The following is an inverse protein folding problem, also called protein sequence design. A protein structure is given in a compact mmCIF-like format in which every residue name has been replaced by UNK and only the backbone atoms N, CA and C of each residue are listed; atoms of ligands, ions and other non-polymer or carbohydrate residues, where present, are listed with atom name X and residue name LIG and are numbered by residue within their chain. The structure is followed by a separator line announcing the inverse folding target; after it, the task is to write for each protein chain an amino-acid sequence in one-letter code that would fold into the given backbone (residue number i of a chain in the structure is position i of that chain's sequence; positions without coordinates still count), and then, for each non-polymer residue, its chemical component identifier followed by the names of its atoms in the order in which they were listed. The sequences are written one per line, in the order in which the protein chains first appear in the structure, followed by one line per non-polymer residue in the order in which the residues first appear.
data_IF_239066838821
#
_entry.id   IF_239066838821
#
_cell.length_a   1.000
_cell.length_b   1.000
_cell.length_c   1.000
_cell.angle_alpha   90.00
_cell.angle_beta   90.00
_cell.angle_gamma   90.00
#
_symmetry.space_group_name_H-M   'P 1'
#
loop_
_entity.id
_entity.type
_entity.pdbx_description
1 polymer ?
#
# COMPACT_ATOMS: atom_id res chain seq x y z
N UNK A 1 44.79 -8.53 23.01
CA UNK A 1 43.09 -8.04 22.40
C UNK A 1 43.30 -7.60 20.63
N UNK A 2 42.95 -8.44 19.95
CA UNK A 2 42.83 -8.24 18.33
C UNK A 2 41.30 -7.40 17.92
N UNK A 3 41.11 -5.88 17.83
CA UNK A 3 40.43 -4.82 17.37
C UNK A 3 40.29 -5.21 16.05
N UNK A 4 38.88 -5.96 15.80
CA UNK A 4 38.67 -6.62 14.56
C UNK A 4 37.73 -4.70 14.02
N UNK A 5 38.32 -4.25 12.96
CA UNK A 5 37.90 -3.01 12.35
C UNK A 5 37.13 -3.90 11.27
N UNK A 6 36.13 -3.51 11.43
CA UNK A 6 34.45 -3.92 10.58
C UNK A 6 34.72 -3.11 9.44
N UNK A 7 35.10 -3.69 8.54
CA UNK A 7 35.00 -2.46 6.85
C UNK A 7 33.90 -1.69 6.77
N UNK A 8 34.17 0.01 6.80
CA UNK A 8 33.66 1.08 6.58
C UNK A 8 32.36 0.97 5.69
N UNK A 9 32.44 -0.16 4.67
CA UNK A 9 32.25 -0.06 3.99
C UNK A 9 31.09 -0.70 3.34
N UNK A 10 30.61 -2.14 4.06
CA UNK A 10 29.22 -2.43 4.67
C UNK A 10 28.23 -1.66 5.09
N UNK A 11 28.61 -0.25 5.49
CA UNK A 11 27.61 0.84 6.27
C UNK A 11 27.37 1.16 5.32
N UNK A 12 27.95 1.88 3.95
CA UNK A 12 27.84 2.73 2.95
C UNK A 12 27.18 2.00 2.32
N UNK A 13 26.91 0.79 1.65
CA UNK A 13 26.30 0.28 0.36
C UNK A 13 24.97 0.21 1.15
N UNK A 14 24.31 0.00 2.11
CA UNK A 14 23.00 -0.08 2.49
C UNK A 14 22.68 0.86 2.53
N UNK A 15 23.58 2.75 2.70
CA UNK A 15 22.60 3.74 2.84
C UNK A 15 22.49 3.65 1.29
N UNK A 16 22.92 3.59 -0.13
CA UNK A 16 22.76 4.17 -1.35
C UNK A 16 21.58 3.26 -1.77
N UNK A 17 21.28 1.71 -1.34
CA UNK A 17 19.77 1.53 -1.63
C UNK A 17 18.62 2.19 -1.29
N UNK A 18 18.80 2.96 -0.47
CA UNK A 18 17.22 3.59 0.08
C UNK A 18 17.24 4.91 -0.45
N UNK A 19 18.36 5.59 -0.62
CA UNK A 19 18.34 6.76 -1.40
C UNK A 19 17.84 6.83 -2.98
N UNK A 20 17.60 4.83 -4.06
CA UNK A 20 17.57 5.23 -5.25
C UNK A 20 16.26 5.20 -5.30
N UNK A 21 15.59 4.15 -4.40
CA UNK A 21 13.97 4.43 -4.31
C UNK A 21 13.48 5.91 -4.40
N UNK A 22 13.71 6.65 -3.10
CA UNK A 22 13.20 8.15 -2.89
C UNK A 22 13.68 8.93 -4.54
N UNK A 23 14.60 8.76 -5.00
CA UNK A 23 15.07 9.55 -6.26
C UNK A 23 13.77 9.46 -7.25
N UNK A 24 13.12 7.96 -7.32
CA UNK A 24 12.62 7.43 -8.42
C UNK A 24 11.10 7.63 -7.72
N UNK A 25 10.98 7.68 -6.16
CA UNK A 25 9.40 8.12 -6.26
C UNK A 25 9.11 9.86 -6.35
N UNK A 26 10.67 10.56 -6.14
CA UNK A 26 10.53 12.17 -6.90
C UNK A 26 10.22 12.40 -8.35
N UNK A 27 10.56 11.44 -8.71
CA UNK A 27 10.44 11.69 -10.54
C UNK A 27 9.27 11.78 -10.91
N UNK A 28 8.68 13.08 -12.66
CA UNK A 28 7.77 13.06 -12.51
C UNK A 28 7.32 14.58 -11.55
N UNK A 29 6.14 15.11 -12.71
CA UNK A 29 5.47 16.44 -11.93
C UNK A 29 4.16 15.97 -12.11
N UNK A 30 2.85 17.03 -11.46
CA UNK A 30 1.77 16.37 -11.92
C UNK A 30 1.04 17.82 -11.98
N UNK A 31 0.09 18.34 -13.27
CA UNK A 31 -0.18 18.90 -13.71
C UNK A 31 -2.13 19.08 -13.28
N UNK A 32 -2.57 20.39 -13.27
CA UNK A 32 -2.28 21.48 -13.17
C UNK A 32 -1.75 21.47 -11.85
N UNK A 33 -0.54 22.58 -11.96
CA UNK A 33 -0.26 23.17 -10.57
C UNK A 33 -0.22 23.19 -9.25
N UNK A 34 -2.21 24.11 -9.52
CA UNK A 34 -3.13 23.83 -8.44
C UNK A 34 -4.05 23.32 -8.98
N UNK A 35 -4.49 21.95 -8.35
CA UNK A 35 -5.87 21.22 -8.08
C UNK A 35 -6.72 20.61 -7.04
N UNK A 36 -7.43 20.57 -7.13
CA UNK A 36 -8.62 19.94 -6.38
C UNK A 36 -9.52 18.79 -7.40
N UNK A 37 -9.40 18.07 -7.05
CA UNK A 37 -10.53 17.08 -8.30
C UNK A 37 -11.07 15.52 -7.24
N UNK A 38 -12.57 15.54 -7.21
CA UNK A 38 -13.69 15.05 -6.48
C UNK A 38 -13.55 13.59 -7.64
N UNK A 39 -13.70 11.85 -7.27
CA UNK A 39 -14.41 11.52 -7.80
C UNK A 39 -14.67 10.34 -7.08
N UNK A 40 -15.74 9.25 -7.82
CA UNK A 40 -16.35 7.93 -6.94
C UNK A 40 -15.10 6.74 -7.56
N UNK A 41 -14.39 5.83 -6.40
CA UNK A 41 -14.11 5.10 -6.46
C UNK A 41 -14.67 3.45 -6.69
N UNK A 42 -14.53 2.22 -7.28
CA UNK A 42 -14.81 0.97 -6.87
C UNK A 42 -13.62 -0.04 -5.82
N UNK A 43 -14.38 -0.94 -5.28
CA UNK A 43 -13.63 -1.67 -4.76
C UNK A 43 -13.73 -3.35 -5.40
N UNK A 44 -12.61 -4.06 -5.42
CA UNK A 44 -12.21 -5.27 -5.16
C UNK A 44 -11.68 -5.99 -4.22
N UNK A 45 -12.80 -6.38 -2.96
CA UNK A 45 -12.55 -7.43 -1.98
C UNK A 45 -11.74 -6.06 -1.31
N UNK A 46 -12.38 -4.92 -0.91
CA UNK A 46 -12.21 -3.86 0.06
C UNK A 46 -11.14 -3.30 -0.83
N UNK A 47 -10.42 -3.60 -1.31
CA UNK A 47 -9.16 -2.71 -2.34
C UNK A 47 -9.68 -1.31 -3.34
N UNK A 48 -8.86 -0.42 -3.36
CA UNK A 48 -9.82 0.68 -4.21
C UNK A 48 -9.19 0.28 -5.70
N UNK A 49 -10.13 0.56 -6.42
CA UNK A 49 -10.23 0.61 -8.17
C UNK A 49 -10.15 2.05 -8.62
N UNK A 50 -9.29 2.45 -9.00
CA UNK A 50 -9.65 3.93 -9.79
C UNK A 50 -9.29 3.78 -11.24
N UNK A 51 -10.42 4.83 -11.77
CA UNK A 51 -10.36 5.20 -13.17
C UNK A 51 -8.97 5.74 -13.81
N UNK A 52 -7.62 5.54 -14.33
CA UNK A 52 -7.18 6.47 -14.90
C UNK A 52 -6.81 5.86 -16.60
N UNK A 53 -6.64 7.20 -16.91
CA UNK A 53 -6.50 7.39 -18.85
C UNK A 53 -4.82 6.92 -18.94
N UNK A 54 -4.59 5.77 -19.20
CA UNK A 54 -3.30 6.14 -19.52
C UNK A 54 -3.36 5.46 -21.62
N UNK A 55 -2.31 6.44 -21.92
CA UNK A 55 -2.15 6.62 -23.61
C UNK A 55 -3.73 6.29 -24.46
N UNK A 56 -4.56 7.49 -23.86
CA UNK A 56 -6.06 7.60 -24.35
C UNK A 56 -6.66 6.64 -23.85
N UNK A 57 -6.83 5.74 -23.05
CA UNK A 57 -8.08 4.66 -23.12
C UNK A 57 -8.04 4.73 -21.74
N UNK A 58 -8.76 4.43 -21.10
CA UNK A 58 -8.94 4.48 -19.86
C UNK A 58 -8.95 2.88 -19.19
N UNK A 59 -8.35 2.76 -17.95
CA UNK A 59 -8.13 1.35 -17.50
C UNK A 59 -8.32 1.33 -15.58
N UNK A 60 -8.39 0.21 -15.24
CA UNK A 60 -8.92 0.41 -14.04
C UNK A 60 -7.44 0.14 -13.38
N UNK A 61 -6.77 0.68 -12.11
CA UNK A 61 -5.46 0.40 -11.65
C UNK A 61 -5.93 0.39 -10.25
N UNK A 62 -5.41 -0.46 -9.64
CA UNK A 62 -5.35 -0.66 -8.00
C UNK A 62 -4.75 0.27 -6.91
N UNK A 63 -5.27 0.52 -6.06
CA UNK A 63 -4.43 1.84 -5.29
C UNK A 63 -3.55 0.63 -4.25
N UNK A 64 -2.59 1.03 -4.12
CA UNK A 64 -1.72 0.70 -3.27
C UNK A 64 -0.07 1.08 -2.79
N UNK A 65 -0.64 1.70 -1.51
CA UNK A 65 0.30 1.97 -0.10
C UNK A 65 1.70 1.64 -0.09
N UNK A 66 1.38 -0.33 -0.09
CA UNK A 66 2.70 -0.54 0.10
C UNK A 66 3.58 -0.86 -0.99
N UNK A 67 3.01 -0.75 -2.31
CA UNK A 67 3.69 -0.50 -3.65
C UNK A 67 4.99 0.93 -3.62
N UNK A 68 6.09 0.28 -3.19
CA UNK A 68 7.04 1.19 -3.40
C UNK A 68 7.35 2.27 -5.03
N UNK A 69 6.51 1.69 -5.87
CA UNK A 69 6.80 2.10 -7.36
C UNK A 69 5.13 1.74 -7.96
N UNK A 70 4.79 2.83 -8.92
CA UNK A 70 3.60 2.06 -9.56
C UNK A 70 3.95 1.06 -10.52
N UNK A 71 3.21 0.10 -10.65
CA UNK A 71 3.14 -0.69 -11.97
C UNK A 71 2.65 -0.65 -13.14
N UNK A 72 2.76 -0.62 -14.34
CA UNK A 72 1.82 -0.48 -15.41
C UNK A 72 1.94 -2.47 -16.29
N UNK A 73 0.68 -2.58 -16.50
CA UNK A 73 0.23 -4.02 -16.84
C UNK A 73 0.56 -3.48 -18.60
N UNK A 74 1.48 -4.51 -18.56
CA UNK A 74 1.64 -4.66 -20.16
C UNK A 74 2.18 -6.14 -20.57
N UNK A 75 1.76 -6.53 -21.95
CA UNK A 75 2.16 -8.09 -22.10
C UNK A 75 3.23 -8.72 -21.82
N UNK A 76 4.02 -7.45 -22.17
CA UNK A 76 6.01 -7.93 -22.30
C UNK A 76 6.71 -7.00 -21.48
N UNK A 77 7.45 -6.92 -20.88
CA UNK A 77 8.14 -5.99 -19.94
C UNK A 77 8.79 -5.00 -21.47
N UNK A 78 8.81 -4.19 -20.93
CA UNK A 78 9.64 -3.04 -22.07
C UNK A 78 10.97 -2.05 -20.79
N UNK A 79 11.71 -1.55 -21.93
CA UNK A 79 13.10 -1.18 -21.13
C UNK A 79 13.97 -1.96 -20.35
N UNK A 80 14.64 -1.40 -19.50
CA UNK A 80 15.86 -2.19 -19.09
C UNK A 80 15.38 -3.15 -17.64
N UNK A 81 15.16 -4.47 -18.02
CA UNK A 81 14.89 -4.88 -17.09
C UNK A 81 15.72 -5.38 -15.68
N UNK A 82 14.70 -6.21 -14.57
CA UNK A 82 15.40 -6.24 -13.14
C UNK A 82 14.16 -7.37 -13.01
N UNK A 83 15.02 -8.56 -12.00
CA UNK A 83 13.85 -8.92 -11.31
C UNK A 83 13.05 -8.66 -10.09
N UNK A 84 12.43 -9.07 -9.90
CA UNK A 84 11.75 -8.47 -8.35
C UNK A 84 10.54 -9.35 -7.94
N UNK A 85 10.58 -9.62 -6.61
CA UNK A 85 9.58 -10.37 -5.68
C UNK A 85 8.57 -9.49 -5.72
N UNK A 86 7.57 -10.05 -5.35
CA UNK A 86 5.93 -9.40 -5.11
C UNK A 86 5.79 -10.56 -3.59
N UNK A 87 4.29 -10.21 -3.25
CA UNK A 87 4.26 -10.41 -1.87
C UNK A 87 3.99 -12.20 -2.33
N UNK A 88 4.36 -12.67 -3.29
CA UNK A 88 3.94 -14.21 -3.73
C UNK A 88 5.03 -14.74 -3.48
N UNK A 89 6.93 -14.18 -3.30
CA UNK A 89 7.62 -14.47 -3.23
C UNK A 89 8.55 -15.17 -5.04
N UNK A 90 7.13 -15.00 -5.53
CA UNK A 90 7.75 -15.49 -7.07
C UNK A 90 8.64 -14.30 -6.94
N UNK A 91 10.07 -14.81 -8.13
CA UNK A 91 10.24 -13.67 -9.24
C UNK A 91 9.57 -13.10 -10.37
N UNK A 92 9.60 -12.04 -10.43
CA UNK A 92 9.31 -11.70 -11.84
C UNK A 92 10.15 -10.67 -12.76
N UNK A 93 10.56 -11.00 -14.01
CA UNK A 93 10.99 -9.78 -14.67
C UNK A 93 9.87 -8.69 -15.35
N UNK A 94 10.36 -7.21 -14.84
CA UNK A 94 9.78 -6.43 -14.86
C UNK A 94 10.86 -5.15 -15.67
N UNK A 95 10.39 -4.82 -16.49
CA UNK A 95 10.89 -3.60 -17.26
C UNK A 95 10.88 -2.09 -16.75
N UNK A 96 11.88 -0.90 -16.59
CA UNK A 96 11.66 0.19 -16.03
C UNK A 96 11.07 1.25 -17.20
N UNK A 97 10.21 2.14 -17.06
CA UNK A 97 9.56 2.84 -18.09
C UNK A 97 9.88 4.21 -17.13
N UNK A 98 9.53 5.30 -17.78
CA UNK A 98 8.89 6.73 -17.56
C UNK A 98 7.26 6.99 -18.12
N UNK A 99 6.52 6.72 -17.17
CA UNK A 99 5.28 7.03 -17.77
C UNK A 99 5.32 8.56 -18.43
N UNK A 100 4.85 8.66 -19.63
CA UNK A 100 4.75 10.09 -20.04
C UNK A 100 3.62 10.25 -19.29
N UNK A 101 2.31 10.16 -19.04
CA UNK A 101 0.93 10.53 -18.99
C UNK A 101 0.26 9.39 -18.38
N UNK A 102 -0.25 9.87 -17.13
CA UNK A 102 -1.47 8.81 -16.30
C UNK A 102 -2.15 10.39 -15.70
N UNK A 103 -3.46 10.21 -16.27
CA UNK A 103 -4.89 11.28 -15.86
C UNK A 103 -5.63 10.24 -15.32
N UNK A 104 -6.10 11.06 -13.74
CA UNK A 104 -7.31 10.65 -13.22
C UNK A 104 -8.57 12.42 -13.16
N UNK A 105 -9.39 12.02 -13.98
CA UNK A 105 -10.11 13.54 -14.45
C UNK A 105 -9.20 14.30 -14.78
N UNK A 106 -8.79 15.39 -14.23
CA UNK A 106 -8.41 17.01 -14.83
C UNK A 106 -6.92 16.84 -14.03
N UNK A 107 -6.89 15.97 -13.15
CA UNK A 107 -5.57 15.68 -12.54
C UNK A 107 -4.73 14.53 -13.64
N UNK A 108 -3.12 15.49 -14.05
CA UNK A 108 -2.25 14.47 -14.73
C UNK A 108 -0.96 14.32 -14.30
N UNK A 109 -0.63 12.74 -13.99
CA UNK A 109 1.19 12.77 -13.67
C UNK A 109 1.69 12.38 -14.72
N UNK A 110 2.91 13.20 -14.72
CA UNK A 110 3.59 13.27 -16.21
C UNK A 110 4.76 12.29 -15.80
N UNK A 111 5.85 11.73 -16.54
CA UNK A 111 6.80 11.50 -16.51
C UNK A 111 7.35 10.68 -15.31
N UNK A 112 6.32 10.06 -14.50
CA UNK A 112 6.79 9.30 -13.28
C UNK A 112 7.11 8.05 -13.46
N UNK A 113 8.33 7.51 -12.81
CA UNK A 113 8.62 6.36 -12.67
C UNK A 113 7.46 4.89 -12.27
N UNK A 114 7.76 4.08 -12.98
CA UNK A 114 7.04 2.59 -13.07
C UNK A 114 8.00 1.13 -13.29
N UNK A 115 7.49 0.50 -12.79
CA UNK A 115 7.63 -1.10 -13.64
C UNK A 115 7.12 -1.74 -14.32
N UNK A 116 7.22 -2.13 -15.60
CA UNK A 116 6.19 -2.65 -16.27
C UNK A 116 6.21 -4.52 -16.23
N UNK A 117 5.30 -4.77 -16.92
CA UNK A 117 5.26 -6.13 -17.46
C UNK A 117 4.06 -6.85 -17.06
N UNK A 118 3.91 -8.45 -17.21
CA UNK A 118 2.96 -9.26 -17.08
C UNK A 118 2.01 -9.49 -15.55
N UNK A 119 1.37 -8.37 -14.93
CA UNK A 119 0.93 -8.77 -13.95
C UNK A 119 -0.45 -10.14 -14.27
N UNK A 120 -0.34 -10.70 -14.33
CA UNK A 120 -1.46 -11.61 -15.13
C UNK A 120 -2.58 -12.15 -13.47
N UNK A 121 -1.93 -12.35 -12.31
CA UNK A 121 -2.51 -12.79 -11.06
C UNK A 121 -3.67 -11.51 -10.85
N UNK A 122 -3.45 -10.26 -10.69
CA UNK A 122 -4.39 -8.82 -10.68
C UNK A 122 -4.99 -9.21 -12.22
N UNK A 123 -4.53 -9.00 -13.20
CA UNK A 123 -5.40 -8.97 -14.33
C UNK A 123 -6.84 -9.45 -14.62
N UNK A 124 -6.58 -10.72 -14.30
CA UNK A 124 -7.68 -11.95 -14.21
C UNK A 124 -9.21 -11.45 -13.32
N UNK A 125 -8.18 -10.75 -11.81
CA UNK A 125 -9.86 -9.81 -11.24
C UNK A 125 -9.97 -8.97 -11.35
N UNK A 126 -9.66 -7.91 -11.90
CA UNK A 126 -9.77 -6.48 -12.55
C UNK A 126 -9.83 -6.32 -14.12
N UNK A 127 -11.59 -6.08 -14.59
CA UNK A 127 -11.54 -5.27 -15.89
C UNK A 127 -11.00 -4.75 -16.21
N UNK A 128 -10.51 -4.64 -17.56
CA UNK A 128 -9.66 -3.15 -18.12
C UNK A 128 -8.48 -3.14 -17.14
N UNK A 129 -7.77 -3.56 -16.59
CA UNK A 129 -6.60 -3.47 -15.35
C UNK A 129 -5.52 -3.37 -16.17
N UNK A 130 -5.05 -1.75 -15.43
CA UNK A 130 -4.16 -1.13 -15.92
C UNK A 130 -2.09 -0.81 -15.46
N UNK A 131 -3.15 -1.85 -14.04
CA UNK A 131 -1.81 -1.39 -13.32
C UNK A 131 -1.72 -1.34 -11.87
N UNK A 132 -1.11 -1.20 -11.06
CA UNK A 132 -1.30 -0.55 -9.75
C UNK A 132 -0.31 1.40 -9.52
N UNK A 133 -1.35 1.50 -8.68
CA UNK A 133 -0.83 2.79 -8.32
C UNK A 133 -0.42 2.98 -7.09
N UNK A 134 1.28 3.32 -7.00
CA UNK A 134 2.59 3.16 -5.80
C UNK A 134 2.91 4.75 -5.67
N UNK A 135 3.68 4.36 -4.74
CA UNK A 135 4.06 5.99 -4.17
C UNK A 135 5.06 6.79 -4.99
N UNK A 136 5.48 6.38 -6.34
CA UNK A 136 5.86 6.99 -7.20
C UNK A 136 4.89 7.80 -8.00
N UNK A 137 3.20 7.63 -7.74
CA UNK A 137 2.24 8.41 -7.82
C UNK A 137 1.62 9.31 -6.51
N UNK A 138 1.28 8.38 -5.39
CA UNK A 138 0.69 8.96 -4.27
C UNK A 138 1.22 9.73 -3.97
N UNK A 139 2.66 9.91 -3.51
CA UNK A 139 3.82 10.76 -2.95
C UNK A 139 3.35 12.00 -3.56
N UNK A 140 2.78 12.41 -4.58
CA UNK A 140 2.74 13.24 -5.97
C UNK A 140 1.13 14.67 -5.13
N UNK A 141 0.20 13.94 -4.41
CA UNK A 141 -0.60 14.81 -4.13
C UNK A 141 -1.23 14.13 -2.55
N UNK A 142 -1.90 15.14 -1.88
CA UNK A 142 -2.91 14.62 -0.96
C UNK A 142 -3.96 14.11 -1.31
N UNK A 143 -4.45 12.33 -0.71
CA UNK A 143 -5.74 11.61 -1.26
C UNK A 143 -6.43 11.25 0.32
N UNK A 144 -8.11 11.94 0.29
CA UNK A 144 -8.91 11.69 0.82
C UNK A 144 -9.25 10.73 0.51
N UNK A 145 -9.54 9.50 1.02
CA UNK A 145 -10.07 8.07 0.87
C UNK A 145 -11.37 8.17 1.83
N UNK A 146 -12.84 8.28 1.38
CA UNK A 146 -14.09 7.92 2.23
C UNK A 146 -14.23 6.72 1.83
N UNK A 147 -14.30 5.74 2.21
CA UNK A 147 -14.61 4.28 2.31
C UNK A 147 -16.21 4.14 2.34
N UNK A 148 -16.93 4.75 3.19
CA UNK A 148 -18.35 4.90 3.75
C UNK A 148 -18.99 4.95 2.18
N UNK A 149 -18.48 6.47 1.95
CA UNK A 149 -19.45 7.10 0.66
C UNK A 149 -18.63 6.80 -0.82
N UNK A 150 -17.55 5.45 -1.31
CA UNK A 150 -16.67 5.40 -1.93
C UNK A 150 -16.19 6.58 -2.92
N UNK A 151 -15.98 7.67 -2.12
CA UNK A 151 -15.74 9.24 -2.99
C UNK A 151 -13.78 9.49 -2.45
N UNK A 152 -13.41 9.32 -3.80
CA UNK A 152 -11.92 9.97 -3.36
C UNK A 152 -12.03 11.26 -3.76
N UNK A 153 -11.09 12.04 -2.60
CA UNK A 153 -10.84 13.59 -3.30
C UNK A 153 -8.73 13.60 -3.22
N UNK A 154 -9.00 14.50 -4.11
CA UNK A 154 -7.44 14.60 -4.60
C UNK A 154 -6.97 15.89 -4.91
N UNK A 155 -6.15 16.43 -4.01
CA UNK A 155 -5.37 17.54 -4.04
C UNK A 155 -3.80 17.95 -4.22
N UNK A 156 -3.11 19.24 -4.41
CA UNK A 156 -2.17 19.69 -3.74
C UNK A 156 -2.43 20.55 -3.00
N UNK A 157 -3.32 20.81 -2.26
CA UNK A 157 -3.82 21.65 -0.94
C UNK A 157 -3.74 20.38 0.19
N UNK A 158 -4.31 21.32 1.35
CA UNK A 158 -4.64 20.97 2.77
C UNK A 158 -5.89 20.35 2.54
N UNK A 159 -6.10 19.29 2.90
CA UNK A 159 -7.05 18.72 2.68
C UNK A 159 -8.18 18.35 4.31
N UNK A 160 -7.16 18.86 5.12
CA UNK A 160 -7.39 18.37 7.10
C UNK A 160 -8.64 19.41 6.97
N UNK A 161 -9.55 19.07 7.54
CA UNK A 161 -10.48 19.75 8.60
C UNK A 161 -10.50 19.27 10.26
N UNK A 162 -11.19 20.02 11.06
CA UNK A 162 -10.94 19.50 12.88
C UNK A 162 -11.51 18.41 12.96
N UNK A 163 -11.98 17.76 12.35
CA UNK A 163 -12.63 15.96 12.66
C UNK A 163 -11.31 14.92 12.61
N UNK A 164 -10.53 15.37 11.50
CA UNK A 164 -9.21 14.26 11.39
C UNK A 164 -8.58 14.26 12.44
N UNK A 165 -8.46 12.98 12.91
CA UNK A 165 -7.33 12.78 14.17
C UNK A 165 -6.01 12.37 13.16
N UNK A 166 -5.23 12.74 13.37
CA UNK A 166 -4.06 12.88 13.04
C UNK A 166 -3.72 11.45 14.25
N UNK A 167 -2.66 9.94 13.42
CA UNK A 167 -2.59 8.97 13.99
C UNK A 167 -0.92 8.82 13.96
N UNK A 168 -0.34 8.25 14.84
CA UNK A 168 0.96 8.55 14.67
C UNK A 168 1.37 7.31 13.39
N UNK A 169 2.76 8.09 12.87
CA UNK A 169 3.03 7.95 12.13
C UNK A 169 4.39 7.93 11.40
N UNK A 170 4.95 6.68 10.57
CA UNK A 170 6.43 7.26 10.34
C UNK A 170 6.35 6.34 8.59
N UNK A 171 7.57 6.84 7.94
CA UNK A 171 7.89 6.34 6.66
C UNK A 171 8.98 5.78 6.88
N UNK A 172 9.45 4.65 6.68
CA UNK A 172 10.74 3.68 6.57
C UNK A 172 10.94 3.16 5.37
N UNK A 173 12.14 3.71 4.41
CA UNK A 173 12.53 2.77 3.54
C UNK A 173 10.81 2.83 2.41
N UNK A 174 10.30 3.90 2.15
CA UNK A 174 9.22 3.84 1.11
C UNK A 174 8.00 3.48 2.19
N UNK A 175 8.16 2.08 3.05
CA UNK A 175 6.41 1.87 3.54
C UNK A 175 6.41 2.80 4.92
N UNK A 176 4.48 2.82 4.80
CA UNK A 176 4.01 3.35 5.58
C UNK A 176 3.92 2.89 6.72
N UNK A 177 4.35 3.33 8.36
CA UNK A 177 4.14 2.37 9.46
C UNK A 177 3.22 3.44 10.74
N UNK A 178 2.32 2.84 10.84
CA UNK A 178 1.59 3.25 11.91
C UNK A 178 1.85 2.21 13.49
N UNK A 179 1.19 2.80 14.27
CA UNK A 179 0.97 2.00 15.88
C UNK A 179 -0.09 1.57 15.95
N UNK A 180 -0.23 0.57 16.53
CA UNK A 180 -2.00 0.09 17.10
C UNK A 180 -1.61 -0.46 18.40
N UNK A 181 -2.92 -0.73 19.14
CA UNK A 181 -2.35 -0.91 20.61
C UNK A 181 -3.79 -1.88 20.76
N UNK A 182 -3.26 -2.97 20.96
CA UNK A 182 -4.00 -3.99 21.89
C UNK A 182 -3.62 -4.56 23.01
N UNK A 183 -4.63 -4.41 23.79
CA UNK A 183 -4.51 -4.97 25.66
C UNK A 183 -3.79 -3.85 26.15
N UNK A 184 -3.39 -2.35 25.69
CA UNK A 184 -2.88 -1.80 26.43
C UNK A 184 -1.19 -1.72 25.74
N UNK A 185 -0.58 -2.88 24.94
CA UNK A 185 0.29 -3.22 24.21
C UNK A 185 0.40 -2.16 22.61
N UNK A 186 1.64 -1.51 22.44
CA UNK A 186 1.85 -0.79 21.24
C UNK A 186 2.56 -1.94 20.31
N UNK A 187 1.92 -1.88 18.97
CA UNK A 187 2.96 -2.66 17.75
C UNK A 187 2.63 -2.18 16.54
N UNK A 188 3.93 -2.28 15.80
CA UNK A 188 3.98 -1.43 14.73
C UNK A 188 4.07 -1.96 13.54
N UNK A 189 3.17 -1.58 12.46
CA UNK A 189 2.14 -2.38 11.66
C UNK A 189 2.40 -1.41 10.64
N UNK A 190 2.25 -2.34 9.21
CA UNK A 190 2.02 -1.39 7.95
C UNK A 190 0.97 -0.92 7.72
N UNK A 191 0.83 0.19 6.97
CA UNK A 191 -0.29 0.50 6.29
C UNK A 191 -0.55 0.55 4.82
N UNK A 192 -1.40 -0.44 4.73
CA UNK A 192 -1.14 -1.10 3.14
C UNK A 192 -2.53 -1.28 2.53
N UNK A 193 -2.74 0.33 2.10
CA UNK A 193 -4.33 0.08 1.31
C UNK A 193 -4.34 -0.69 0.22
N UNK A 194 -3.65 -1.25 -0.45
CA UNK A 194 -3.08 -2.38 -1.61
C UNK A 194 -3.53 -4.24 -1.10
N UNK A 195 -3.70 -4.27 0.42
CA UNK A 195 -4.26 -5.32 0.79
C UNK A 195 -5.94 -5.31 1.36
N UNK A 196 -6.20 -6.52 0.59
CA UNK A 196 -7.78 -6.71 1.63
C UNK A 196 -8.25 -7.22 2.84
N UNK A 197 -6.92 -7.44 3.60
CA UNK A 197 -7.79 -7.40 5.20
C UNK A 197 -7.63 -6.30 5.91
N UNK A 198 -8.12 -6.74 6.87
CA UNK A 198 -8.61 -6.15 8.30
C UNK A 198 -7.35 -6.08 9.04
N UNK A 199 -6.67 -6.78 9.20
CA UNK A 199 -5.40 -7.02 10.12
C UNK A 199 -4.68 -8.72 9.83
N UNK A 200 -3.73 -8.08 9.00
CA UNK A 200 -2.77 -9.52 8.86
C UNK A 200 -1.40 -9.60 10.02
N UNK A 201 -1.27 -11.04 10.40
CA UNK A 201 -0.24 -11.35 11.10
C UNK A 201 0.93 -12.33 10.54
N UNK A 202 2.19 -12.14 10.55
CA UNK A 202 3.04 -13.06 10.35
C UNK A 202 3.20 -14.21 11.16
N UNK A 203 2.75 -15.45 11.16
CA UNK A 203 2.58 -16.71 11.71
C UNK A 203 3.64 -17.08 12.89
N UNK A 204 4.70 -17.13 12.64
CA UNK A 204 6.44 -17.04 13.32
C UNK A 204 6.33 -15.78 14.42
N UNK A 205 5.15 -15.04 14.57
CA UNK A 205 5.84 -13.45 15.65
C UNK A 205 4.89 -13.70 17.05
N UNK A 206 5.89 -12.99 17.84
CA UNK A 206 5.49 -13.19 18.91
C UNK A 206 3.68 -13.04 19.51
N UNK A 207 3.49 -11.61 18.57
CA UNK A 207 2.06 -11.35 18.77
C UNK A 207 0.92 -12.38 18.61
N UNK A 208 1.23 -12.86 17.03
CA UNK A 208 0.48 -13.82 16.00
C UNK A 208 0.54 -15.27 17.68
N UNK A 209 1.50 -15.62 17.79
CA UNK A 209 1.26 -16.81 18.89
C UNK A 209 0.65 -16.24 20.37
N UNK A 210 0.99 -15.19 20.87
CA UNK A 210 -0.15 -14.77 22.04
C UNK A 210 -1.33 -14.64 21.55
N UNK A 211 -2.01 -14.38 20.53
CA UNK A 211 -3.54 -14.13 20.06
C UNK A 211 -3.70 -15.66 19.75
N UNK A 212 -3.25 -16.58 19.46
CA UNK A 212 -3.96 -17.77 19.00
C UNK A 212 -4.04 -18.33 20.57
N UNK A 213 -3.38 -17.63 21.89
CA UNK A 213 -3.60 -18.42 22.92
C UNK A 213 -4.85 -17.88 23.62
N UNK A 214 -5.29 -16.34 23.37
CA UNK A 214 -6.04 -15.62 23.88
C UNK A 214 -7.74 -15.73 23.00
N UNK A 215 -7.43 -16.34 21.90
CA UNK A 215 -8.60 -16.23 21.05
C UNK A 215 -9.11 -17.04 20.01
N UNK A 216 -10.22 -17.51 19.91
CA UNK A 216 -10.30 -18.49 18.75
C UNK A 216 -10.29 -18.02 17.29
N UNK A 217 -9.17 -19.01 16.82
CA UNK A 217 -8.81 -18.76 15.61
C UNK A 217 -9.41 -20.11 15.22
N UNK A 218 -9.77 -19.94 13.70
CA UNK A 218 -9.95 -21.27 12.99
C UNK A 218 -8.57 -21.27 11.65
N UNK A 219 -8.48 -22.26 11.29
CA UNK A 219 -7.99 -22.65 9.40
C UNK A 219 -9.05 -22.17 8.86
N UNK A 220 -8.31 -21.82 7.75
CA UNK A 220 -8.86 -21.31 7.05
C UNK A 220 -8.15 -21.45 5.32
N UNK A 221 -8.54 -22.03 4.41
CA UNK A 221 -7.92 -21.75 3.00
C UNK A 221 -9.27 -20.79 1.67
N UNK A 222 -7.35 -20.37 1.49
CA UNK A 222 -8.74 -18.73 0.35
C UNK A 222 -7.56 -18.82 -0.60
N UNK A 223 -7.58 -18.66 -1.82
CA UNK A 223 -6.95 -18.03 -2.59
C UNK A 223 -6.25 -16.25 -2.67
N UNK A 224 -5.09 -16.12 -2.77
CA UNK A 224 -4.45 -15.17 -2.68
C UNK A 224 -4.01 -14.40 -3.85
N UNK A 225 -4.70 -13.52 -4.60
CA UNK A 225 -3.97 -12.72 -5.92
C UNK A 225 -2.83 -11.70 -5.58
N UNK A 226 -1.84 -11.99 -6.48
CA UNK A 226 -0.89 -11.04 -6.46
C UNK A 226 -0.37 -10.49 -7.89
N UNK A 227 0.54 -10.10 -7.80
CA UNK A 227 1.32 -9.39 -9.01
C UNK A 227 2.22 -10.73 -9.58
N UNK A 228 2.78 -12.13 -8.70
CA UNK A 228 2.95 -12.54 -9.12
C UNK A 228 2.20 -14.01 -9.01
N UNK A 229 0.78 -13.58 -9.49
CA UNK A 229 -0.24 -14.91 -9.82
C UNK A 229 -0.97 -15.12 -8.77
N UNK A 230 -2.05 -16.12 -8.84
CA UNK A 230 -2.52 -17.00 -7.82
C UNK A 230 -2.06 -17.62 -6.87
N UNK A 231 -2.63 -18.10 -5.59
CA UNK A 231 -1.83 -19.03 -4.70
C UNK A 231 -2.99 -19.15 -3.72
N UNK A 232 -2.81 -20.27 -3.71
CA UNK A 232 -3.32 -20.89 -2.27
C UNK A 232 -2.96 -20.99 -1.00
N UNK A 233 -3.84 -20.15 0.26
CA UNK A 233 -2.63 -20.28 1.54
C UNK A 233 -4.09 -20.67 2.56
N UNK A 234 -3.05 -21.06 3.70
CA UNK A 234 -3.87 -21.50 4.29
C UNK A 234 -3.30 -20.79 5.37
N UNK A 235 -4.70 -20.09 6.33
CA UNK A 235 -4.43 -19.22 7.56
C UNK A 235 -5.08 -19.50 8.11
N UNK A 236 -4.69 -18.59 9.64
CA UNK A 236 -5.78 -18.53 10.70
C UNK A 236 -6.27 -17.66 11.13
N UNK A 237 -7.77 -17.47 11.13
CA UNK A 237 -8.81 -16.54 10.79
C UNK A 237 -9.35 -16.03 12.29
N UNK A 238 -9.44 -14.86 13.41
CA UNK A 238 -10.41 -14.81 14.43
C UNK A 238 -10.52 -13.86 14.25
N UNK A 239 -11.08 -13.24 15.76
CA UNK A 239 -11.28 -12.04 15.45
C UNK A 239 -10.87 -11.55 16.33
N UNK A 240 -10.52 -10.54 16.42
CA UNK A 240 -9.86 -9.07 18.16
C UNK A 240 -11.00 -8.21 18.71
N UNK A 241 -11.48 -8.50 19.25
CA UNK A 241 -12.22 -7.78 19.74
C UNK A 241 -12.29 -5.89 20.20
N UNK A 242 -11.04 -5.44 20.37
CA UNK A 242 -10.53 -3.93 20.11
C UNK A 242 -9.17 -3.87 19.65
N UNK A 243 -9.24 -3.43 18.67
CA UNK A 243 -7.96 -2.68 18.20
C UNK A 243 -8.15 -0.98 18.17
N UNK A 244 -6.86 -0.32 18.93
CA UNK A 244 -6.97 1.19 18.73
C UNK A 244 -5.65 1.43 17.99
N UNK A 245 -6.27 2.75 17.14
CA UNK A 245 -4.89 4.10 16.71
C UNK A 245 -4.65 4.90 17.32
N UNK A 246 -4.21 5.42 18.22
CA UNK A 246 -4.24 6.27 18.93
C UNK A 246 -5.31 6.34 19.95
N UNK A 247 -6.25 7.47 20.08
CA UNK A 247 -7.84 7.05 20.61
C UNK A 247 -8.97 6.51 19.82
N UNK A 248 -8.57 6.02 18.42
CA UNK A 248 -9.49 5.84 17.53
C UNK A 248 -9.83 3.92 17.52
N UNK A 249 -10.94 3.79 18.12
CA UNK A 249 -11.24 2.49 18.36
C UNK A 249 -11.44 1.55 17.12
N UNK A 250 -11.45 0.16 16.85
CA UNK A 250 -11.89 -0.29 16.32
C UNK A 250 -12.09 -1.95 16.36
N UNK A 251 -13.57 -2.18 16.72
CA UNK A 251 -14.42 -3.11 17.27
C UNK A 251 -14.17 -4.39 16.37
N UNK A 252 -14.59 -5.48 16.97
CA UNK A 252 -14.59 -7.07 16.03
C UNK A 252 -13.44 -6.98 15.08
N UNK A 253 -12.10 -6.73 14.84
CA UNK A 253 -11.02 -6.90 13.85
C UNK A 253 -11.06 -8.38 13.49
N UNK A 254 -10.90 -8.34 11.87
CA UNK A 254 -10.95 -9.41 11.61
C UNK A 254 -9.42 -9.70 11.53
N UNK A 255 -8.83 -10.32 11.93
CA UNK A 255 -7.41 -10.52 12.09
C UNK A 255 -6.90 -12.34 11.20
N UNK A 256 -6.12 -12.21 10.56
CA UNK A 256 -5.22 -13.60 9.51
C UNK A 256 -3.98 -13.50 9.85
N UNK A 257 -3.77 -15.12 10.36
CA UNK A 257 -2.19 -15.30 10.84
C UNK A 257 -1.74 -16.18 9.46
N UNK A 258 -0.71 -16.29 8.81
CA UNK A 258 -0.40 -16.40 7.41
C UNK A 258 1.30 -16.32 7.36
N UNK A 259 1.42 -17.21 5.84
CA UNK A 259 3.04 -16.39 5.89
C UNK A 259 3.25 -14.77 5.22
N UNK A 260 3.38 -14.26 5.77
CA UNK A 260 3.58 -12.88 5.72
C UNK A 260 4.98 -11.94 6.16
N UNK A 261 5.60 -11.30 5.99
CA UNK A 261 6.75 -10.53 6.23
C UNK A 261 6.99 -10.02 7.50
N UNK A 262 5.67 -9.15 7.37
CA UNK A 262 5.16 -7.98 8.41
C UNK A 262 3.98 -8.09 8.85
N UNK A 263 3.54 -7.62 10.20
CA UNK A 263 2.43 -7.10 10.78
C UNK A 263 1.61 -5.68 9.88
N UNK A 264 0.70 -6.11 9.44
CA UNK A 264 -0.28 -5.46 7.80
C UNK A 264 -1.56 -5.04 8.28
N UNK A 265 -2.01 -3.62 8.73
CA UNK A 265 -3.75 -3.13 8.67
C UNK A 265 -3.78 -2.97 6.91
N UNK A 266 -5.17 -3.66 6.43
CA UNK A 266 -5.28 -3.29 5.11
C UNK A 266 -6.66 -2.48 4.53
N UNK A 267 -6.79 -2.27 3.74
CA UNK A 267 -8.09 -1.22 3.23
C UNK A 267 -9.63 -1.85 4.03
N UNK A 268 -9.28 -2.82 4.36
CA UNK A 268 -10.87 -3.46 4.90
C UNK A 268 -10.62 -3.02 6.63
N UNK A 269 -9.64 -2.54 6.97
CA UNK A 269 -9.81 -2.10 8.28
C UNK A 269 -10.03 -0.84 8.70
N UNK A 270 -10.20 -0.19 7.36
CA UNK A 270 -10.53 1.34 7.28
C UNK A 270 -11.89 1.47 6.75
N UNK A 271 -12.83 0.17 6.80
CA UNK A 271 -14.29 0.41 5.88
C UNK A 271 -14.91 1.33 6.25
N UNK A 272 -14.91 1.39 7.52
CA UNK A 272 -16.22 2.70 8.01
C UNK A 272 -15.33 3.83 8.53
N UNK A 273 -14.57 4.21 7.58
CA UNK A 273 -13.54 5.76 8.00
C UNK A 273 -13.23 6.52 6.70
N UNK A 274 -12.92 7.62 6.75
CA UNK A 274 -12.34 8.76 5.65
C UNK A 274 -10.69 8.79 6.24
N UNK A 275 -9.75 7.90 5.57
CA UNK A 275 -8.37 8.16 5.48
C UNK A 275 -8.16 9.38 4.38
N UNK A 276 -7.28 10.14 5.42
CA UNK A 276 -6.10 11.28 4.60
C UNK A 276 -5.07 10.84 4.43
N UNK A 277 -4.22 10.63 3.49
CA UNK A 277 -2.87 10.73 3.19
C UNK A 277 -2.47 11.87 2.85
N UNK A 278 -1.76 12.82 3.90
CA UNK A 278 -1.71 14.19 4.04
C UNK A 278 0.15 14.41 3.69
N UNK A 279 0.11 13.68 2.10
CA UNK A 279 2.01 13.82 2.02
C UNK A 279 2.48 15.33 1.44
N UNK A 280 1.83 16.40 1.82
CA UNK A 280 2.47 17.44 2.28
C UNK A 280 3.27 17.66 3.40
N UNK A 281 2.14 17.33 4.52
CA UNK A 281 2.94 17.02 5.73
C UNK A 281 3.14 16.16 6.27
N UNK A 282 3.55 14.97 5.85
CA UNK A 282 3.95 13.76 5.87
C UNK A 282 3.40 13.10 7.42
N UNK A 283 1.74 13.19 6.79
CA UNK A 283 1.30 12.63 7.82
C UNK A 283 -0.13 11.65 7.25
N UNK A 284 -0.69 10.65 8.43
CA UNK A 284 -1.89 9.98 7.93
C UNK A 284 -3.05 10.49 8.81
N UNK A 285 -4.03 10.83 8.83
CA UNK A 285 -5.31 11.48 9.33
C UNK A 285 -6.38 10.21 9.17
N UNK A 286 -7.02 9.87 10.35
CA UNK A 286 -8.11 9.18 10.16
C UNK A 286 -9.60 9.60 10.58
N UNK A 287 -10.80 9.74 9.93
CA UNK A 287 -12.05 10.22 10.56
C UNK A 287 -13.12 9.09 10.97
N UNK A 288 -13.64 8.63 12.13
CA UNK A 288 -14.23 7.51 11.84
C UNK A 288 -15.89 8.24 12.06
#
# INVERSE_FOLDING_TARGET
MKTIKLPLYVLISFLLIGCSITRLQQKGNVHPDVFTFETSFTTQKSILILPFVFNGVKKNFLFDTGADVSLIQREYPIGKTQNISGASNRKMKLGKEYVKSLKIGTVEFKNTFALNGDLDGLKQQISDFGGIIGQTIINKANWQIDYPNKKLKISNKDLTDTIFQAIKFKKIDGASYTFITIKGLEHKVIIDLGSSSEFNLPEGSKLAKQLLQEYNFKNNERERYTIGGIQTIVEQVGIIPLIKIGDIEFKNVKTSINVSSQPRIGSAFFKDCVVLIDNSNNRYKVKK
#
